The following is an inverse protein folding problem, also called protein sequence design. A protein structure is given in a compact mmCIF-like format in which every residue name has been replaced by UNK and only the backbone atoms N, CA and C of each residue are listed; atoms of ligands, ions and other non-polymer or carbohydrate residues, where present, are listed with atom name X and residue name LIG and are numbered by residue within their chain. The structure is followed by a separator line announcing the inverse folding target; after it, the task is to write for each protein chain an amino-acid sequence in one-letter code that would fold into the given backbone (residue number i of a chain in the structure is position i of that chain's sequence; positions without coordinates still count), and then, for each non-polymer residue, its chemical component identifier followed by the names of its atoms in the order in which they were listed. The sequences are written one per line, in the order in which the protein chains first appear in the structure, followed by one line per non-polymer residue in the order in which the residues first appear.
data_IF_382755341909
#
_entry.id   IF_382755341909
#
_cell.length_a   1.000
_cell.length_b   1.000
_cell.length_c   1.000
_cell.angle_alpha   90.00
_cell.angle_beta   90.00
_cell.angle_gamma   90.00
#
_symmetry.space_group_name_H-M   'P 1'
#
loop_
_entity.id
_entity.type
_entity.pdbx_description
1 polymer ?
#
# COMPACT_ATOMS: atom_id res chain seq x y z
N UNK A 1 13.81 13.24 -33.81
CA UNK A 1 14.48 12.25 -34.70
C UNK A 1 15.47 11.24 -34.02
N UNK A 2 15.05 10.28 -33.00
CA UNK A 2 16.34 8.59 -33.50
C UNK A 2 15.24 7.76 -32.95
N UNK A 3 15.35 6.71 -33.79
CA UNK A 3 14.55 5.31 -33.40
C UNK A 3 14.44 4.34 -32.35
N UNK A 4 13.61 3.93 -31.76
CA UNK A 4 13.52 2.59 -30.92
C UNK A 4 14.35 1.42 -31.77
N UNK A 5 14.63 0.75 -31.13
CA UNK A 5 14.27 -1.21 -32.09
C UNK A 5 13.26 -1.75 -31.49
N UNK A 6 12.94 -2.40 -32.15
CA UNK A 6 11.78 -3.73 -32.08
C UNK A 6 12.73 -4.78 -31.66
N UNK A 7 12.48 -5.76 -31.03
CA UNK A 7 12.96 -7.43 -31.24
C UNK A 7 11.84 -8.01 -31.73
N UNK A 8 12.47 -8.99 -32.97
CA UNK A 8 12.21 -10.14 -33.81
C UNK A 8 11.17 -10.88 -33.69
N UNK A 9 10.46 -11.27 -34.88
CA UNK A 9 9.88 -11.55 -35.79
C UNK A 9 10.33 -13.07 -35.60
N UNK A 10 9.73 -13.85 -35.10
CA UNK A 10 10.17 -15.63 -35.37
C UNK A 10 9.67 -15.92 -36.82
N UNK A 11 10.85 -16.40 -37.35
CA UNK A 11 10.66 -16.80 -39.05
C UNK A 11 10.77 -18.42 -38.35
N UNK A 12 9.33 -18.94 -39.22
CA UNK A 12 9.03 -20.31 -40.10
C UNK A 12 9.24 -20.85 -41.05
N UNK A 13 10.89 -21.71 -40.86
CA UNK A 13 10.90 -22.48 -41.78
C UNK A 13 9.94 -23.66 -42.25
N UNK A 14 9.78 -23.65 -43.33
CA UNK A 14 8.76 -25.13 -44.09
C UNK A 14 10.10 -25.79 -44.72
N UNK A 15 9.96 -26.85 -44.13
CA UNK A 15 10.99 -28.18 -44.47
C UNK A 15 9.64 -29.00 -45.55
N UNK A 16 9.74 -28.69 -46.46
CA UNK A 16 8.94 -30.15 -47.91
C UNK A 16 9.61 -30.96 -48.06
N UNK A 17 9.34 -32.03 -47.36
CA UNK A 17 9.54 -33.20 -47.30
C UNK A 17 8.31 -33.79 -48.63
N UNK A 18 9.65 -34.71 -49.79
CA UNK A 18 8.47 -35.13 -50.91
C UNK A 18 8.38 -36.83 -50.10
N UNK A 19 7.09 -37.24 -50.47
CA UNK A 19 6.80 -38.73 -50.43
C UNK A 19 7.23 -39.59 -51.39
N UNK A 20 7.85 -40.53 -51.33
CA UNK A 20 7.97 -41.81 -52.26
C UNK A 20 6.82 -42.69 -51.63
N UNK A 21 6.05 -42.79 -52.59
CA UNK A 21 4.60 -44.18 -52.15
C UNK A 21 5.33 -45.68 -52.62
N UNK A 22 5.41 -46.43 -51.20
CA UNK A 22 5.02 -47.81 -51.82
C UNK A 22 4.31 -48.28 -50.63
N UNK A 23 3.25 -48.81 -51.32
CA UNK A 23 1.87 -49.54 -50.69
C UNK A 23 1.99 -51.20 -50.69
N UNK A 24 2.12 -51.32 -49.25
CA UNK A 24 2.11 -52.68 -49.10
C UNK A 24 1.49 -52.96 -47.60
N UNK A 25 0.55 -53.59 -47.26
CA UNK A 25 -0.26 -54.29 -45.79
C UNK A 25 -0.59 -53.73 -45.09
N UNK A 26 -2.00 -53.94 -44.77
CA UNK A 26 -3.31 -53.27 -44.11
C UNK A 26 -2.53 -53.52 -42.63
N UNK A 27 -2.01 -52.97 -41.69
CA UNK A 27 -2.32 -52.74 -40.21
C UNK A 27 -2.67 -51.60 -39.51
N UNK A 28 -3.91 -51.67 -39.02
CA UNK A 28 -4.69 -50.66 -38.57
C UNK A 28 -3.67 -50.35 -37.35
N UNK A 29 -2.76 -48.87 -37.74
CA UNK A 29 -1.98 -48.07 -37.53
C UNK A 29 -2.79 -46.66 -36.88
N UNK A 30 -3.33 -47.63 -35.29
CA UNK A 30 -3.91 -46.39 -34.63
C UNK A 30 -2.44 -45.78 -34.46
N UNK A 31 -2.58 -44.46 -34.10
CA UNK A 31 -1.43 -43.69 -33.62
C UNK A 31 -1.08 -43.91 -31.90
N UNK A 32 0.13 -44.21 -32.29
CA UNK A 32 0.95 -44.62 -30.51
C UNK A 32 -0.13 -44.02 -29.87
N UNK A 33 -0.42 -44.47 -28.84
CA UNK A 33 -1.15 -43.78 -27.42
C UNK A 33 -0.26 -43.51 -26.06
N UNK A 34 -0.37 -41.75 -26.47
CA UNK A 34 1.06 -41.29 -26.01
C UNK A 34 0.48 -40.89 -24.27
N UNK A 35 1.19 -40.62 -23.21
CA UNK A 35 0.74 -40.65 -22.03
C UNK A 35 0.06 -39.30 -21.85
N UNK A 36 -0.85 -38.45 -21.34
CA UNK A 36 -1.10 -37.29 -21.14
C UNK A 36 0.01 -36.72 -20.33
N UNK A 37 -0.09 -35.45 -20.99
CA UNK A 37 0.89 -34.25 -20.27
C UNK A 37 0.38 -33.07 -20.02
N UNK A 38 0.69 -32.40 -18.97
CA UNK A 38 0.26 -30.90 -18.90
C UNK A 38 1.22 -29.94 -19.81
N UNK A 39 -0.15 -29.28 -20.84
CA UNK A 39 0.20 -28.13 -21.79
C UNK A 39 0.42 -26.71 -21.09
N UNK A 40 -0.16 -26.83 -19.87
CA UNK A 40 0.09 -25.35 -19.32
C UNK A 40 -0.74 -25.17 -17.57
N UNK A 41 -0.18 -24.55 -16.89
CA UNK A 41 -0.64 -24.14 -15.39
C UNK A 41 -1.22 -22.76 -15.73
N UNK A 42 -2.48 -22.03 -15.13
CA UNK A 42 -2.80 -20.62 -14.58
C UNK A 42 -2.97 -20.75 -13.03
N UNK A 43 -2.39 -20.12 -12.16
CA UNK A 43 -0.96 -18.91 -12.71
C UNK A 43 -0.06 -20.14 -13.02
N UNK A 44 0.80 -18.98 -13.50
CA UNK A 44 2.25 -20.05 -14.35
C UNK A 44 3.10 -20.39 -12.90
N UNK A 45 3.81 -21.49 -13.01
CA UNK A 45 4.74 -21.77 -12.14
C UNK A 45 5.83 -20.62 -11.80
N UNK A 46 5.87 -20.59 -10.29
CA UNK A 46 6.59 -19.26 -9.94
C UNK A 46 5.95 -17.97 -10.13
N UNK A 47 4.98 -17.90 -10.76
CA UNK A 47 4.13 -16.68 -10.80
C UNK A 47 3.92 -15.78 -9.50
N UNK A 48 4.50 -14.13 -9.71
CA UNK A 48 4.01 -13.51 -8.26
C UNK A 48 3.02 -12.49 -8.24
N UNK A 49 2.53 -12.22 -6.80
CA UNK A 49 1.52 -11.09 -7.18
C UNK A 49 0.33 -11.57 -7.57
N UNK A 50 -0.25 -13.09 -7.21
CA UNK A 50 -1.59 -13.74 -7.59
C UNK A 50 -2.57 -12.65 -6.68
N UNK A 51 -3.55 -12.74 -7.24
CA UNK A 51 -4.62 -12.25 -6.25
C UNK A 51 -5.47 -12.86 -5.61
N UNK A 52 -6.00 -12.68 -4.73
CA UNK A 52 -6.53 -13.51 -3.56
C UNK A 52 -8.03 -14.66 -4.09
N UNK A 53 -8.43 -13.87 -5.33
CA UNK A 53 -9.54 -15.06 -5.68
C UNK A 53 -9.06 -15.26 -7.11
N UNK A 54 -7.51 -15.79 -6.78
CA UNK A 54 -7.15 -16.47 -8.53
C UNK A 54 -7.88 -18.09 -8.19
N UNK A 55 -8.51 -18.25 -9.23
CA UNK A 55 -8.49 -20.05 -9.63
C UNK A 55 -7.08 -20.53 -10.53
N UNK A 56 -6.89 -22.02 -10.24
CA UNK A 56 -5.99 -22.59 -10.52
C UNK A 56 -6.48 -23.05 -11.80
N UNK A 57 -6.33 -23.38 -12.72
CA UNK A 57 -6.42 -23.63 -14.32
C UNK A 57 -5.20 -24.85 -14.90
N UNK A 58 -5.38 -26.06 -14.46
CA UNK A 58 -4.85 -27.08 -15.26
C UNK A 58 -5.01 -27.63 -17.25
N UNK A 59 -4.22 -27.19 -18.50
CA UNK A 59 -4.85 -27.96 -19.19
C UNK A 59 -3.74 -29.03 -19.56
N UNK A 60 -4.64 -30.26 -19.98
CA UNK A 60 -3.45 -31.25 -20.62
C UNK A 60 -4.12 -31.72 -22.03
N UNK A 61 -3.34 -32.18 -22.51
CA UNK A 61 -2.87 -32.58 -24.03
C UNK A 61 -4.15 -33.76 -24.02
N UNK A 62 -4.82 -33.99 -23.28
CA UNK A 62 -5.70 -34.90 -23.50
C UNK A 62 -7.02 -35.06 -22.72
N UNK A 63 -7.70 -35.71 -22.55
CA UNK A 63 -8.91 -36.06 -21.50
C UNK A 63 -8.94 -37.13 -20.52
N UNK A 64 -8.91 -35.94 -19.49
CA UNK A 64 -8.47 -37.09 -18.28
C UNK A 64 -9.46 -38.36 -17.65
N UNK A 65 -9.07 -39.01 -16.73
CA UNK A 65 -9.76 -39.57 -15.58
C UNK A 65 -10.21 -38.17 -14.58
N UNK A 66 -11.22 -37.71 -14.37
CA UNK A 66 -11.98 -36.90 -13.47
C UNK A 66 -11.49 -37.25 -11.85
N UNK A 67 -11.83 -38.63 -11.82
CA UNK A 67 -11.75 -39.30 -10.17
C UNK A 67 -10.05 -39.14 -10.21
N UNK A 68 -9.97 -40.15 -11.32
CA UNK A 68 -8.42 -40.38 -10.92
C UNK A 68 -7.19 -39.21 -10.70
N UNK A 69 -7.59 -37.92 -11.27
CA UNK A 69 -6.71 -36.69 -11.31
C UNK A 69 -7.15 -36.27 -10.13
N UNK A 70 -8.38 -35.79 -9.66
CA UNK A 70 -8.83 -35.14 -8.65
C UNK A 70 -8.25 -35.90 -6.85
N UNK A 71 -7.89 -37.22 -7.67
CA UNK A 71 -8.09 -38.15 -6.30
C UNK A 71 -6.40 -38.11 -6.06
N UNK A 72 -5.62 -37.48 -7.60
CA UNK A 72 -3.68 -37.16 -7.41
C UNK A 72 -3.46 -36.00 -7.37
N UNK A 73 -4.39 -34.94 -6.72
CA UNK A 73 -4.06 -33.82 -6.43
C UNK A 73 -3.77 -33.67 -5.25
N UNK A 74 -2.51 -32.65 -4.90
CA UNK A 74 -2.18 -32.95 -3.55
C UNK A 74 -1.55 -31.59 -3.38
N UNK A 75 -1.74 -30.60 -2.21
CA UNK A 75 -1.34 -29.93 -1.62
C UNK A 75 -1.68 -29.08 -0.48
N UNK A 76 -0.58 -28.80 0.40
CA UNK A 76 -0.75 -28.43 1.60
C UNK A 76 -1.33 -27.29 2.36
N UNK A 77 -1.59 -26.67 1.79
CA UNK A 77 -1.97 -25.00 1.67
C UNK A 77 -3.63 -25.19 1.33
N UNK A 78 -3.87 -25.98 0.15
CA UNK A 78 -4.96 -25.85 -1.00
C UNK A 78 -5.39 -27.44 -0.88
N UNK A 79 -5.74 -28.09 0.19
CA UNK A 79 -6.23 -29.89 0.51
C UNK A 79 -7.29 -30.06 -0.53
N UNK A 80 -7.40 -31.03 -1.11
CA UNK A 80 -8.90 -31.12 -1.67
C UNK A 80 -9.88 -31.15 -1.29
N UNK A 81 -10.37 -30.94 -0.18
CA UNK A 81 -11.43 -30.54 0.72
C UNK A 81 -11.55 -28.91 0.76
N UNK A 82 -10.34 -28.02 0.50
CA UNK A 82 -10.07 -26.85 0.62
C UNK A 82 -10.75 -26.36 -0.97
N UNK A 83 -10.84 -26.90 -1.94
CA UNK A 83 -11.00 -26.84 -3.43
C UNK A 83 -12.81 -27.14 -3.80
N UNK A 84 -12.85 -26.81 -5.00
CA UNK A 84 -13.68 -27.25 -5.75
C UNK A 84 -13.28 -27.22 -7.05
N UNK A 85 -13.39 -28.86 -7.57
CA UNK A 85 -12.59 -28.60 -9.15
C UNK A 85 -14.00 -28.79 -10.18
N UNK A 86 -13.79 -28.41 -11.02
CA UNK A 86 -14.62 -28.12 -12.18
C UNK A 86 -13.92 -28.95 -13.48
N UNK A 87 -14.27 -29.05 -14.50
CA UNK A 87 -14.09 -29.81 -15.88
C UNK A 87 -14.43 -29.23 -17.03
N UNK A 88 -14.13 -28.84 -18.27
CA UNK A 88 -14.55 -28.80 -19.12
C UNK A 88 -13.57 -28.89 -20.58
N UNK A 89 -14.07 -28.34 -21.61
CA UNK A 89 -12.97 -28.56 -22.68
C UNK A 89 -12.99 -30.10 -22.99
N UNK A 90 -14.11 -30.82 -23.20
CA UNK A 90 -13.92 -32.23 -22.84
C UNK A 90 -13.22 -32.87 -22.07
N UNK A 91 -12.78 -32.82 -20.35
CA UNK A 91 -11.99 -33.12 -19.69
C UNK A 91 -10.61 -32.87 -19.96
N UNK A 92 -10.13 -31.70 -20.94
CA UNK A 92 -8.88 -31.23 -21.04
C UNK A 92 -8.57 -30.49 -20.25
N UNK A 93 -9.88 -29.62 -19.65
CA UNK A 93 -8.91 -28.09 -18.49
C UNK A 93 -9.97 -28.98 -17.38
N UNK A 94 -8.80 -29.11 -16.30
CA UNK A 94 -8.97 -28.72 -15.24
C UNK A 94 -9.10 -27.56 -14.04
N UNK A 95 -10.26 -27.30 -13.64
CA UNK A 95 -9.96 -25.84 -12.77
C UNK A 95 -10.05 -26.02 -11.52
N UNK A 96 -9.28 -25.79 -10.31
CA UNK A 96 -9.76 -25.63 -9.20
C UNK A 96 -9.71 -24.73 -8.48
N UNK A 97 -10.93 -24.37 -7.75
CA UNK A 97 -11.31 -23.06 -7.21
C UNK A 97 -11.36 -22.91 -5.35
N UNK A 98 -10.18 -22.16 -4.94
CA UNK A 98 -9.83 -22.20 -3.53
C UNK A 98 -11.52 -21.99 -2.86
N UNK A 99 -12.11 -22.78 -2.02
CA UNK A 99 -13.49 -22.01 -1.41
C UNK A 99 -13.22 -21.21 -0.34
N UNK A 100 -12.89 -20.50 -0.09
CA UNK A 100 -12.04 -19.29 0.66
C UNK A 100 -10.76 -18.50 -0.36
N UNK A 101 -10.78 -17.30 -0.21
CA UNK A 101 -9.97 -16.34 -0.66
C UNK A 101 -8.13 -17.17 -0.22
N UNK A 102 -7.91 -16.85 -1.05
CA UNK A 102 -6.42 -16.84 -0.67
C UNK A 102 -5.70 -16.00 -0.28
N UNK A 103 -4.78 -16.11 1.15
CA UNK A 103 -4.38 -15.10 1.82
C UNK A 103 -3.02 -14.64 1.26
N UNK A 104 -3.24 -13.09 1.90
CA UNK A 104 -2.28 -12.19 1.12
C UNK A 104 -1.26 -11.76 2.95
N UNK A 105 0.35 -12.23 2.71
CA UNK A 105 1.50 -12.04 3.63
C UNK A 105 1.15 -10.61 4.39
N UNK A 106 1.20 -10.44 5.83
CA UNK A 106 1.30 -9.07 5.89
C UNK A 106 2.98 -8.80 6.24
N UNK A 107 3.24 -7.83 6.16
CA UNK A 107 4.48 -7.54 6.50
C UNK A 107 4.71 -5.92 6.74
N UNK A 108 5.65 -5.66 7.32
CA UNK A 108 5.88 -4.07 8.04
C UNK A 108 7.40 -3.49 7.12
N UNK A 109 7.68 -4.17 5.70
CA UNK A 109 8.75 -3.67 5.13
C UNK A 109 8.44 -4.48 3.74
N UNK A 110 8.90 -4.21 2.90
CA UNK A 110 9.05 -4.71 1.42
C UNK A 110 9.60 -6.12 1.11
N UNK A 111 10.59 -6.08 2.57
CA UNK A 111 11.31 -7.60 2.23
C UNK A 111 10.16 -8.71 2.62
N UNK A 112 9.49 -8.46 3.39
CA UNK A 112 8.56 -9.41 3.87
C UNK A 112 7.77 -10.93 2.97
N UNK A 113 8.12 -12.04 2.93
CA UNK A 113 7.82 -12.82 2.53
C UNK A 113 6.69 -13.63 1.89
N UNK A 114 6.01 -13.41 0.80
CA UNK A 114 4.93 -13.46 0.16
C UNK A 114 4.47 -14.89 0.51
N UNK A 115 2.93 -15.22 0.83
CA UNK A 115 2.12 -16.83 0.89
C UNK A 115 2.29 -17.32 -0.40
N UNK A 116 3.32 -18.47 -0.48
CA UNK A 116 3.20 -19.67 -1.18
C UNK A 116 2.32 -20.41 -1.19
N UNK A 117 2.01 -21.26 -2.08
CA UNK A 117 1.06 -22.26 -2.32
C UNK A 117 1.43 -22.66 -3.54
N UNK A 118 1.87 -24.26 -3.19
CA UNK A 118 1.88 -25.54 -3.96
C UNK A 118 1.44 -26.54 -4.32
N UNK A 119 1.37 -26.88 -5.08
CA UNK A 119 0.32 -28.15 -5.43
C UNK A 119 0.93 -29.01 -6.43
N UNK A 120 0.48 -30.26 -6.72
CA UNK A 120 1.07 -31.55 -7.25
C UNK A 120 -0.11 -32.14 -8.08
N UNK A 121 0.08 -32.84 -9.34
CA UNK A 121 -0.72 -33.69 -9.53
C UNK A 121 0.10 -35.10 -9.51
N UNK A 122 -0.17 -36.35 -8.49
CA UNK A 122 0.64 -37.26 -8.55
C UNK A 122 1.11 -38.14 -10.03
N UNK A 123 1.59 -39.24 -9.94
CA UNK A 123 1.70 -40.04 -10.91
C UNK A 123 0.70 -41.14 -10.88
N UNK A 124 -0.47 -41.14 -10.14
CA UNK A 124 -1.92 -41.61 -10.40
C UNK A 124 -2.47 -41.40 -10.86
N UNK A 125 -2.37 -39.83 -11.05
CA UNK A 125 -3.48 -39.26 -12.04
C UNK A 125 -3.31 -40.00 -13.77
N UNK A 126 -4.80 -40.44 -14.45
CA UNK A 126 -4.66 -40.86 -15.54
C UNK A 126 -5.38 -40.17 -16.57
N UNK A 127 -5.59 -40.68 -18.25
CA UNK A 127 -6.30 -40.33 -19.19
C UNK A 127 -7.35 -41.71 -18.93
N UNK A 128 -8.41 -41.25 -19.64
CA UNK A 128 -9.38 -41.92 -20.09
C UNK A 128 -9.26 -43.86 -20.63
N UNK A 129 -8.17 -43.41 -21.23
CA UNK A 129 -7.22 -44.93 -21.35
C UNK A 129 -6.54 -45.62 -20.72
N UNK A 130 -6.10 -45.17 -19.32
CA UNK A 130 -5.35 -45.53 -18.39
C UNK A 130 -4.44 -45.13 -18.40
N UNK A 131 -3.81 -44.44 -19.28
CA UNK A 131 -1.61 -44.08 -19.00
C UNK A 131 -1.98 -43.02 -18.45
N UNK A 132 -0.84 -43.14 -17.38
CA UNK A 132 -0.55 -42.02 -16.16
C UNK A 132 0.44 -40.77 -16.57
N UNK A 133 0.07 -39.94 -16.22
CA UNK A 133 0.29 -38.99 -16.25
C UNK A 133 2.06 -38.66 -15.45
N UNK A 134 2.79 -37.89 -15.89
CA UNK A 134 3.75 -37.77 -15.25
C UNK A 134 3.98 -36.97 -13.77
N UNK A 135 4.82 -37.09 -12.71
CA UNK A 135 4.29 -36.33 -11.48
C UNK A 135 4.45 -34.47 -11.78
N UNK A 136 3.60 -33.84 -11.78
CA UNK A 136 3.52 -32.49 -11.76
C UNK A 136 3.67 -31.64 -10.71
N UNK A 137 4.66 -30.84 -10.68
CA UNK A 137 4.21 -29.57 -9.35
C UNK A 137 4.43 -28.47 -9.95
N UNK A 138 3.33 -27.51 -9.26
CA UNK A 138 3.60 -25.96 -9.60
C UNK A 138 3.51 -25.51 -7.64
N UNK A 139 3.68 -24.15 -8.45
CA UNK A 139 3.59 -23.19 -6.98
C UNK A 139 3.44 -21.84 -7.19
N UNK A 140 2.93 -20.86 -6.52
CA UNK A 140 2.73 -19.73 -6.89
C UNK A 140 2.74 -18.83 -5.36
N UNK A 141 2.90 -17.25 -5.58
CA UNK A 141 2.43 -16.44 -4.31
C UNK A 141 1.71 -15.54 -5.07
N UNK A 142 1.11 -15.44 -3.29
CA UNK A 142 -0.11 -14.11 -3.72
C UNK A 142 0.32 -12.77 -3.40
N UNK A 143 -0.09 -11.83 -3.69
CA UNK A 143 0.02 -10.51 -3.26
C UNK A 143 0.45 -10.54 -1.27
N UNK A 144 0.87 -9.49 -0.94
CA UNK A 144 1.42 -9.05 0.27
C UNK A 144 0.81 -7.70 0.36
N UNK A 145 0.36 -7.30 1.72
CA UNK A 145 0.04 -6.03 2.12
C UNK A 145 1.03 -5.73 3.16
N UNK A 146 1.57 -4.66 2.99
CA UNK A 146 2.86 -4.27 3.56
C UNK A 146 2.55 -2.76 3.96
N UNK A 147 2.68 -2.66 5.63
CA UNK A 147 2.63 -1.17 6.06
C UNK A 147 3.61 -0.31 6.73
N UNK A 148 4.45 0.16 6.18
CA UNK A 148 5.62 0.90 6.47
C UNK A 148 5.16 1.73 7.69
N UNK A 149 6.46 2.09 8.43
CA UNK A 149 6.12 3.30 9.56
C UNK A 149 7.22 3.96 9.14
N UNK A 150 6.62 5.28 8.69
CA UNK A 150 7.48 6.02 8.12
C UNK A 150 7.92 7.39 9.60
N UNK A 151 9.53 7.33 9.65
CA UNK A 151 9.79 7.85 11.00
C UNK A 151 9.82 9.36 11.23
N UNK A 152 9.35 10.01 12.04
CA UNK A 152 9.69 11.57 12.17
C UNK A 152 11.38 11.66 12.17
N UNK A 153 11.45 12.87 11.61
CA UNK A 153 12.59 13.56 10.91
C UNK A 153 12.91 14.51 12.18
N UNK A 154 13.38 14.26 13.56
CA UNK A 154 13.35 15.31 14.96
C UNK A 154 14.32 16.51 14.65
N UNK A 155 15.38 16.91 13.73
CA UNK A 155 15.82 17.80 13.57
C UNK A 155 15.45 18.81 12.60
N UNK A 156 13.75 18.44 12.16
CA UNK A 156 12.97 19.47 11.19
C UNK A 156 11.57 19.29 11.45
N UNK A 157 11.46 18.39 13.28
CA UNK A 157 9.85 19.21 13.62
C UNK A 157 10.39 20.17 14.78
N UNK A 158 8.80 20.37 15.39
CA UNK A 158 9.25 21.56 16.25
C UNK A 158 7.73 22.31 16.25
N UNK A 159 8.27 23.32 16.54
CA UNK A 159 7.05 24.99 16.63
C UNK A 159 7.51 25.95 16.08
N UNK A 160 6.74 26.66 15.10
CA UNK A 160 7.50 28.29 14.74
C UNK A 160 6.45 28.87 15.66
N UNK A 161 6.61 30.19 16.44
CA UNK A 161 6.18 31.82 16.82
C UNK A 161 6.09 32.77 16.44
N UNK A 162 5.03 33.20 16.38
CA UNK A 162 5.03 34.58 15.27
C UNK A 162 4.08 35.67 16.50
N UNK A 163 5.06 36.60 16.89
CA UNK A 163 4.63 37.56 17.41
C UNK A 163 5.21 39.11 16.51
N UNK A 164 4.19 39.69 15.86
CA UNK A 164 4.15 40.54 15.55
C UNK A 164 4.69 40.39 13.87
N UNK A 165 5.20 40.36 13.63
CA UNK A 165 6.37 40.69 12.51
C UNK A 165 7.86 39.50 12.79
N UNK A 166 7.66 39.45 13.95
CA UNK A 166 9.31 38.22 14.71
C UNK A 166 8.71 36.90 14.69
N UNK A 167 9.81 36.59 13.69
CA UNK A 167 9.47 34.93 13.84
C UNK A 167 10.56 34.28 14.86
N UNK A 168 10.28 33.06 15.49
CA UNK A 168 10.95 32.55 16.43
C UNK A 168 10.90 31.13 16.29
N UNK A 169 11.61 29.84 16.28
CA UNK A 169 11.31 28.58 16.84
C UNK A 169 11.74 27.72 17.21
N UNK A 170 11.33 26.81 17.77
CA UNK A 170 11.74 25.72 19.24
C UNK A 170 11.75 24.35 18.58
N UNK A 171 12.98 23.66 18.47
CA UNK A 171 13.20 22.79 18.41
C UNK A 171 13.86 21.63 19.10
N UNK A 172 14.29 20.31 19.03
CA UNK A 172 14.53 19.79 20.20
C UNK A 172 13.76 19.52 21.60
N UNK A 173 12.64 19.70 21.12
CA UNK A 173 11.62 19.34 22.62
C UNK A 173 10.68 18.62 22.59
N UNK A 174 10.28 17.76 23.62
CA UNK A 174 9.34 16.32 24.00
C UNK A 174 8.36 17.10 22.90
N UNK A 175 7.61 17.96 22.80
CA UNK A 175 6.22 18.55 22.52
C UNK A 175 6.36 19.56 21.48
N UNK A 176 5.11 19.57 20.56
CA UNK A 176 5.21 20.75 19.62
C UNK A 176 3.55 21.41 19.89
N UNK A 177 3.39 22.63 20.40
CA UNK A 177 2.34 23.44 20.82
C UNK A 177 1.70 23.98 19.48
N UNK A 178 0.34 23.57 19.36
CA UNK A 178 -0.22 24.93 18.33
C UNK A 178 -1.36 25.60 18.75
N UNK A 179 -1.52 26.99 18.50
CA UNK A 179 -2.14 27.76 19.23
C UNK A 179 -1.60 29.65 19.16
N UNK A 180 -1.76 30.04 20.52
CA UNK A 180 -1.41 31.03 20.35
C UNK A 180 -0.58 31.22 22.05
N UNK A 181 0.64 32.53 22.06
CA UNK A 181 1.31 32.76 23.47
C UNK A 181 0.32 33.74 24.23
N UNK A 182 0.83 33.67 25.91
CA UNK A 182 0.70 34.92 26.42
C UNK A 182 1.18 35.99 25.62
N UNK A 183 1.83 35.91 24.46
CA UNK A 183 2.24 37.41 24.22
C UNK A 183 1.19 38.04 22.77
N UNK A 184 -0.02 37.38 22.35
CA UNK A 184 -0.73 37.23 21.74
C UNK A 184 0.05 36.95 20.16
N UNK A 185 0.91 35.96 20.16
CA UNK A 185 1.65 35.57 19.27
C UNK A 185 1.05 34.29 18.79
N UNK A 186 0.95 33.74 17.81
CA UNK A 186 0.74 32.67 17.13
C UNK A 186 1.26 31.52 16.95
N UNK A 187 1.27 29.99 17.33
CA UNK A 187 2.10 29.19 16.86
C UNK A 187 1.19 28.58 16.48
N UNK A 188 2.33 27.55 15.51
CA UNK A 188 1.98 26.50 14.75
C UNK A 188 3.55 25.86 14.64
N UNK A 189 2.53 23.75 14.89
CA UNK A 189 3.29 23.10 14.90
C UNK A 189 3.92 22.25 13.65
N UNK A 190 4.90 22.25 13.41
CA UNK A 190 5.61 21.33 12.13
C UNK A 190 6.30 19.87 12.68
N UNK A 191 6.33 19.05 11.56
CA UNK A 191 6.43 17.96 11.45
C UNK A 191 7.16 17.64 10.11
N UNK A 192 7.85 16.81 9.75
CA UNK A 192 8.80 16.23 8.88
C UNK A 192 9.10 14.74 8.73
N UNK A 193 8.47 14.09 8.24
CA UNK A 193 8.90 12.47 8.08
C UNK A 193 10.12 12.03 6.94
N UNK A 194 10.30 11.13 6.81
CA UNK A 194 11.21 10.35 6.16
C UNK A 194 10.79 9.40 4.95
N UNK A 195 10.60 9.66 4.01
CA UNK A 195 10.11 8.53 2.87
C UNK A 195 11.03 7.47 2.59
N UNK A 196 12.66 7.49 3.15
CA UNK A 196 13.72 6.34 2.85
C UNK A 196 13.03 4.75 2.55
N UNK A 197 12.35 4.96 3.44
CA UNK A 197 11.60 3.43 3.92
C UNK A 197 10.99 3.03 2.46
N UNK A 198 10.03 4.05 2.01
CA UNK A 198 10.06 3.34 0.56
C UNK A 198 10.64 3.35 -0.56
N UNK A 199 11.24 2.45 -1.26
CA UNK A 199 11.98 1.94 -2.53
C UNK A 199 11.26 2.74 -3.41
N UNK A 200 12.38 3.29 -4.20
CA UNK A 200 11.84 4.37 -5.32
C UNK A 200 12.08 3.43 -6.39
N UNK A 201 11.47 2.04 -6.81
CA UNK A 201 11.79 1.34 -7.82
C UNK A 201 9.96 0.54 -7.20
N UNK A 202 9.35 1.14 -6.19
CA UNK A 202 7.82 0.78 -6.01
C UNK A 202 7.13 1.04 -7.01
N UNK A 203 6.17 0.46 -7.91
CA UNK A 203 5.46 0.47 -8.85
C UNK A 203 4.20 0.93 -8.53
N UNK A 204 3.61 0.29 -7.48
CA UNK A 204 2.24 -0.13 -6.95
C UNK A 204 2.08 1.88 -6.26
N UNK A 205 0.79 2.27 -6.46
CA UNK A 205 0.62 3.39 -5.33
C UNK A 205 0.59 2.93 -4.00
N UNK A 206 0.85 3.85 -2.57
CA UNK A 206 0.05 3.44 -1.46
C UNK A 206 -1.28 3.74 -1.59
N UNK A 207 -2.21 2.54 -0.99
CA UNK A 207 -3.66 2.25 -0.74
C UNK A 207 -3.74 3.62 0.79
N UNK A 208 -3.39 3.17 1.31
CA UNK A 208 -3.43 4.55 2.85
C UNK A 208 -2.32 4.76 3.00
N UNK A 209 -2.33 6.06 3.94
CA UNK A 209 -1.41 7.01 4.58
C UNK A 209 -1.63 7.20 5.44
N UNK A 210 -1.40 7.37 7.26
CA UNK A 210 -2.30 7.59 7.98
C UNK A 210 -1.23 8.38 8.73
N UNK A 211 -1.45 9.66 9.44
CA UNK A 211 -0.15 10.06 10.42
C UNK A 211 -1.54 9.63 11.46
N UNK A 212 0.01 9.07 12.56
CA UNK A 212 -0.67 9.37 14.08
C UNK A 212 0.46 10.32 14.81
N UNK A 213 -0.38 11.01 15.67
CA UNK A 213 -0.26 11.67 16.93
C UNK A 213 -0.55 11.60 18.05
N UNK A 214 0.41 12.08 19.33
CA UNK A 214 -0.27 11.99 20.40
C UNK A 214 -0.46 13.20 20.76
N UNK A 215 -1.87 13.83 21.07
CA UNK A 215 -2.21 14.83 21.98
C UNK A 215 -1.81 14.60 23.14
N UNK A 216 -1.23 15.95 23.63
CA UNK A 216 -0.45 15.55 25.29
C UNK A 216 -1.60 16.31 26.01
N UNK A 217 -1.67 17.90 26.37
CA UNK A 217 -2.32 18.72 27.23
C UNK A 217 -2.71 19.95 26.45
N UNK A 218 -3.92 20.51 27.07
CA UNK A 218 -4.38 21.59 26.43
C UNK A 218 -4.76 22.19 27.62
N UNK A 219 -4.01 23.85 27.23
CA UNK A 219 -4.05 24.81 28.09
C UNK A 219 -4.65 26.12 27.32
N UNK A 220 -5.68 26.72 28.30
CA UNK A 220 -7.02 27.44 27.90
C UNK A 220 -8.04 26.81 27.46
N UNK A 221 -8.33 27.81 26.48
CA UNK A 221 -9.87 26.88 25.70
C UNK A 221 -9.47 27.42 24.25
N UNK A 222 -8.69 26.74 23.52
CA UNK A 222 -8.31 26.93 22.32
C UNK A 222 -8.99 26.66 20.92
N UNK A 223 -9.84 25.54 21.55
CA UNK A 223 -11.16 25.55 20.36
C UNK A 223 -11.69 26.20 20.43
N UNK A 224 -12.37 27.26 21.18
CA UNK A 224 -12.86 28.41 21.20
C UNK A 224 -12.69 29.38 20.80
N UNK A 225 -11.76 29.88 21.85
CA UNK A 225 -10.88 30.73 21.77
C UNK A 225 -10.12 31.56 20.63
N UNK A 226 -9.36 30.11 20.00
CA UNK A 226 -9.29 30.75 18.18
C UNK A 226 -9.96 30.08 17.40
N UNK A 227 -11.45 29.96 17.51
CA UNK A 227 -12.69 30.13 16.92
C UNK A 227 -12.38 31.65 15.61
N UNK A 228 -12.05 31.98 14.59
CA UNK A 228 -12.09 33.54 13.54
C UNK A 228 -13.53 33.82 14.00
N UNK A 229 -14.86 33.15 14.02
CA UNK A 229 -15.95 33.12 14.23
C UNK A 229 -16.36 33.89 15.38
N UNK A 230 -16.64 35.21 15.20
CA UNK A 230 -17.55 35.72 16.09
C UNK A 230 -19.22 35.47 16.23
N UNK A 231 -19.82 34.88 17.10
CA UNK A 231 -21.18 35.04 16.69
C UNK A 231 -21.99 36.30 17.15
N UNK A 232 -22.89 36.52 16.27
CA UNK A 232 -23.60 38.08 16.17
C UNK A 232 -25.02 37.23 16.31
N UNK A 233 -26.11 38.37 17.24
CA UNK A 233 -27.52 37.80 16.79
C UNK A 233 -28.23 37.18 15.96
N UNK A 234 -27.50 37.67 14.88
CA UNK A 234 -27.89 37.57 13.35
C UNK A 234 -27.18 36.73 12.43
N UNK A 235 -25.94 36.55 13.02
CA UNK A 235 -24.60 35.35 12.24
C UNK A 235 -24.43 34.75 13.20
N UNK A 236 -25.14 33.42 13.78
CA UNK A 236 -24.20 32.97 14.75
C UNK A 236 -23.52 31.71 14.22
N UNK A 237 -22.35 31.29 14.90
CA UNK A 237 -20.95 30.48 13.50
C UNK A 237 -21.82 29.55 13.54
N UNK A 238 -21.17 28.49 12.80
CA UNK A 238 -21.85 27.44 12.42
C UNK A 238 -21.31 26.19 13.03
N UNK A 239 -20.39 26.77 13.65
CA UNK A 239 -19.78 25.23 15.15
C UNK A 239 -19.29 26.29 16.31
N UNK A 240 -19.05 25.86 17.42
CA UNK A 240 -18.82 26.44 19.21
C UNK A 240 -17.31 26.80 18.77
N UNK A 241 -17.07 25.42 18.12
CA UNK A 241 -15.46 24.83 18.07
C UNK A 241 -14.84 24.62 16.94
N UNK A 242 -13.56 24.87 17.09
CA UNK A 242 -12.79 24.95 15.62
C UNK A 242 -11.81 23.71 15.99
N UNK A 243 -11.36 23.07 14.87
CA UNK A 243 -10.58 22.06 14.70
C UNK A 243 -8.96 22.67 15.14
N UNK A 244 -8.16 21.68 15.53
CA UNK A 244 -6.11 21.97 14.83
C UNK A 244 -6.70 21.23 13.47
N UNK A 245 -5.73 21.99 12.31
CA UNK A 245 -6.23 21.38 11.15
C UNK A 245 -4.24 21.22 10.65
N UNK A 246 -4.89 20.71 9.82
CA UNK A 246 -3.41 19.85 9.43
C UNK A 246 -3.38 20.45 7.75
N UNK A 247 -2.01 20.75 7.33
CA UNK A 247 -1.59 21.11 5.99
C UNK A 247 -0.74 20.38 5.33
N UNK A 248 -0.30 19.82 3.91
CA UNK A 248 0.87 19.39 3.77
C UNK A 248 1.35 20.95 3.11
N UNK A 249 2.88 20.64 3.78
CA UNK A 249 3.59 21.99 2.86
C UNK A 249 5.09 21.21 2.72
N UNK A 250 6.08 22.08 2.10
CA UNK A 250 7.15 22.01 1.81
C UNK A 250 8.13 23.17 2.34
N UNK A 251 8.51 23.06 3.15
CA UNK A 251 9.58 24.32 3.91
C UNK A 251 11.32 23.93 3.82
N UNK A 252 11.50 22.93 2.81
CA UNK A 252 12.88 22.95 2.62
C UNK A 252 13.86 22.03 3.66
N UNK A 253 14.94 22.14 3.68
CA UNK A 253 16.02 21.33 4.03
C UNK A 253 16.36 21.74 5.76
N UNK A 254 15.93 22.96 6.11
CA UNK A 254 16.46 23.47 7.15
C UNK A 254 15.25 24.52 7.62
N UNK A 255 14.99 23.98 9.13
CA UNK A 255 13.88 25.33 9.83
C UNK A 255 14.31 26.35 10.07
N UNK A 256 14.16 27.42 8.94
CA UNK A 256 14.47 28.87 9.15
C UNK A 256 13.17 29.47 9.38
N UNK A 257 13.67 30.00 10.81
CA UNK A 257 12.55 31.31 11.21
C UNK A 257 11.67 31.74 10.21
N UNK A 258 10.68 30.81 10.68
CA UNK A 258 9.47 31.72 9.92
C UNK A 258 9.10 31.51 8.59
N UNK A 259 9.94 30.51 7.56
CA UNK A 259 10.00 29.62 6.69
C UNK A 259 8.62 29.15 6.57
N UNK A 260 8.77 28.03 7.22
CA UNK A 260 7.64 27.48 7.36
C UNK A 260 6.36 27.89 7.77
N UNK A 261 6.32 28.82 8.47
CA UNK A 261 5.17 29.39 9.21
C UNK A 261 4.52 29.53 8.01
N UNK A 262 4.67 30.61 6.84
CA UNK A 262 3.63 31.04 6.31
C UNK A 262 3.87 30.29 4.46
N UNK A 263 4.68 29.12 4.71
CA UNK A 263 4.86 28.37 3.21
C UNK A 263 3.23 27.57 2.81
N UNK A 264 2.94 28.16 1.48
CA UNK A 264 1.76 27.89 1.34
C UNK A 264 1.61 26.19 1.43
N UNK A 265 0.13 26.06 1.69
CA UNK A 265 0.30 24.79 1.42
C UNK A 265 -0.10 23.85 0.17
N UNK A 266 0.02 22.50 0.12
CA UNK A 266 0.10 22.39 -1.57
C UNK A 266 -0.97 21.30 -1.30
N UNK A 267 -1.89 20.64 -0.25
CA UNK A 267 -3.14 20.30 -0.05
C UNK A 267 -3.20 20.61 1.73
N UNK A 268 -4.47 21.02 1.86
CA UNK A 268 -5.43 21.25 2.69
C UNK A 268 -6.06 19.87 3.47
N UNK A 269 -5.45 19.21 4.35
CA UNK A 269 -5.89 18.08 4.74
C UNK A 269 -6.86 17.99 5.66
N UNK A 270 -7.41 18.76 6.26
CA UNK A 270 -8.55 19.11 7.21
C UNK A 270 -8.07 19.38 8.54
N UNK A 271 -9.04 18.53 9.82
CA UNK A 271 -8.52 18.60 10.30
C UNK A 271 -8.00 17.06 11.37
N UNK A 272 -7.22 17.43 12.18
CA UNK A 272 -6.08 16.29 12.90
C UNK A 272 -6.66 15.90 14.69
N UNK A 273 -7.22 17.14 14.93
CA UNK A 273 -7.51 16.79 16.45
C UNK A 273 -9.10 17.94 16.69
N UNK A 274 -9.46 17.68 17.57
CA UNK A 274 -10.99 18.44 18.03
C UNK A 274 -11.39 18.64 19.34
N UNK A 275 -12.04 19.53 20.00
CA UNK A 275 -12.16 19.54 21.20
C UNK A 275 -12.94 18.21 22.25
N UNK A 276 -13.57 17.32 21.38
CA UNK A 276 -14.05 16.18 22.06
C UNK A 276 -13.12 14.86 21.88
N UNK A 277 -12.32 15.36 21.75
CA UNK A 277 -10.51 14.39 21.50
C UNK A 277 -10.26 14.86 23.46
N UNK A 278 -10.31 13.15 24.00
CA UNK A 278 -9.57 13.60 25.10
C UNK A 278 -7.88 13.97 25.08
N UNK A 279 -7.18 14.68 26.48
CA UNK A 279 -6.03 14.48 26.66
C UNK A 279 -5.55 13.06 26.51
N UNK A 280 -3.83 13.34 26.35
CA UNK A 280 -3.33 12.05 26.38
C UNK A 280 -3.78 10.89 25.11
N UNK A 281 -4.33 11.19 24.08
CA UNK A 281 -5.05 10.11 23.23
C UNK A 281 -4.14 10.47 21.58
N UNK A 282 -4.49 9.25 21.18
CA UNK A 282 -3.54 8.94 19.58
C UNK A 282 -4.85 9.27 18.85
N UNK A 283 -4.44 10.77 18.02
CA UNK A 283 -5.23 11.39 16.61
C UNK A 283 -4.88 10.88 15.49
N UNK A 284 -5.63 10.90 14.65
CA UNK A 284 -5.13 10.05 13.19
C UNK A 284 -5.84 11.17 12.11
N UNK A 285 -5.24 11.23 11.29
CA UNK A 285 -5.94 11.81 9.74
C UNK A 285 -5.21 11.48 8.95
N UNK A 286 -5.91 10.84 7.84
CA UNK A 286 -5.41 10.46 5.73
C UNK A 286 -4.71 11.39 5.76
N UNK A 287 -3.44 11.39 5.47
CA UNK A 287 -2.73 12.02 4.80
C UNK A 287 -1.93 11.15 3.15
N UNK A 288 -2.86 10.22 2.66
CA UNK A 288 -2.73 9.66 1.59
C UNK A 288 -2.11 10.54 0.39
N UNK A 289 -2.95 11.76 -0.16
CA UNK A 289 -2.75 12.94 -1.11
C UNK A 289 -1.32 13.43 -0.96
N UNK A 290 -0.79 13.83 0.19
CA UNK A 290 0.03 14.34 0.85
C UNK A 290 1.38 13.17 0.16
N UNK A 291 0.97 12.27 0.75
CA UNK A 291 2.41 11.20 0.28
C UNK A 291 2.18 10.39 -0.33
N UNK A 292 1.50 10.45 -2.06
CA UNK A 292 1.29 10.02 -3.22
C UNK A 292 2.48 11.52 -3.98
N UNK A 293 2.03 12.87 -3.44
CA UNK A 293 2.18 13.57 -3.84
C UNK A 293 3.83 13.94 -3.65
N UNK A 294 4.24 13.92 -2.32
CA UNK A 294 5.68 13.88 -1.96
C UNK A 294 6.73 12.22 -2.72
N UNK A 295 5.70 11.49 -3.03
CA UNK A 295 6.40 9.79 -3.64
C UNK A 295 6.86 11.02 -5.14
N UNK A 296 5.81 10.74 -5.55
CA UNK A 296 6.00 11.64 -7.02
C UNK A 296 6.87 12.63 -7.20
N UNK A 297 7.11 13.37 -6.48
CA UNK A 297 8.25 14.88 -6.40
C UNK A 297 9.62 14.36 -5.35
N UNK A 298 9.24 13.24 -4.99
CA UNK A 298 10.56 12.42 -3.87
C UNK A 298 12.58 13.13 -4.22
N UNK A 299 12.61 13.70 -5.56
CA UNK A 299 13.80 14.07 -5.65
C UNK A 299 13.50 15.86 -5.76
N UNK A 300 12.62 16.45 -5.72
CA UNK A 300 12.68 17.46 -5.52
C UNK A 300 12.44 17.53 -3.98
N UNK A 301 11.93 17.06 -2.91
CA UNK A 301 11.56 16.95 -1.75
C UNK A 301 12.44 16.12 -0.95
N UNK A 302 13.71 15.52 -1.61
CA UNK A 302 14.97 14.94 -0.84
C UNK A 302 14.13 14.14 0.23
N UNK A 303 13.21 13.34 -0.32
CA UNK A 303 12.96 11.81 0.52
C UNK A 303 12.03 12.46 2.23
N UNK A 304 11.41 13.66 1.87
CA UNK A 304 10.25 14.54 3.15
C UNK A 304 9.21 14.61 2.67
N UNK A 305 8.09 14.37 3.52
CA UNK A 305 6.75 14.88 3.81
C UNK A 305 6.97 15.74 4.30
N UNK A 306 6.06 16.82 4.47
CA UNK A 306 6.36 18.03 5.62
C UNK A 306 4.51 18.43 6.05
N UNK A 307 4.77 18.21 7.21
CA UNK A 307 2.80 19.41 7.57
C UNK A 307 3.26 20.25 8.68
N UNK A 308 2.32 20.91 8.63
CA UNK A 308 1.59 22.16 9.63
C UNK A 308 0.42 22.02 9.71
N UNK A 309 0.46 22.20 11.48
CA UNK A 309 -0.25 21.89 12.17
C UNK A 309 -1.17 23.36 13.08
N UNK A 310 -2.25 23.86 12.85
CA UNK A 310 -2.61 25.59 13.00
C UNK A 310 -4.39 24.94 13.36
N UNK A 311 -4.16 26.42 14.70
CA UNK A 311 -5.84 26.77 14.53
C UNK A 311 -6.44 27.71 13.36
N UNK A 312 -7.24 27.94 12.43
CA UNK A 312 -7.79 28.95 11.77
C UNK A 312 -7.59 30.10 11.63
N UNK A 313 -7.57 30.77 13.51
CA UNK A 313 -7.24 32.08 13.94
C UNK A 313 -6.02 31.99 14.73
N UNK A 314 -5.25 32.83 14.83
CA UNK A 314 -3.56 33.09 15.31
C UNK A 314 -3.69 32.97 16.57
N UNK A 315 -4.27 33.99 17.00
CA UNK A 315 -4.65 34.35 18.51
C UNK A 315 -5.65 35.33 18.70
N UNK A 316 -6.38 35.03 19.92
CA UNK A 316 -7.30 35.74 20.45
C UNK A 316 -6.85 37.24 20.92
N UNK A 317 -5.58 37.54 20.99
CA UNK A 317 -5.09 38.81 21.79
C UNK A 317 -5.12 39.24 23.04
N UNK A 318 -5.87 37.85 23.80
CA UNK A 318 -5.97 38.02 25.52
C UNK A 318 -4.80 38.55 26.65
N UNK A 319 -3.76 37.81 25.81
CA UNK A 319 -2.30 37.49 26.84
C UNK A 319 -2.22 36.01 27.48
N UNK A 320 -2.83 35.51 27.11
CA UNK A 320 -3.20 33.95 28.03
C UNK A 320 -3.08 32.89 26.81
N UNK A 321 -2.01 31.85 27.33
CA UNK A 321 -2.12 30.89 26.09
C UNK A 321 -2.88 29.77 26.14
N UNK A 322 -3.73 30.12 24.86
CA UNK A 322 -4.64 29.18 23.99
C UNK A 322 -4.02 28.03 23.71
N UNK A 323 -3.40 26.87 24.35
CA UNK A 323 -2.84 25.63 23.34
C UNK A 323 -3.09 24.57 23.32
N UNK A 324 -2.25 23.44 22.15
CA UNK A 324 -2.97 22.44 22.37
C UNK A 324 -1.42 21.79 22.29
N UNK A 325 -0.68 20.61 23.08
CA UNK A 325 0.50 20.08 22.94
C UNK A 325 0.24 19.03 22.30
N UNK A 326 1.15 18.55 21.29
CA UNK A 326 0.98 16.84 20.70
C UNK A 326 2.94 16.65 21.12
N UNK A 327 2.99 15.34 20.99
CA UNK A 327 4.28 14.76 20.99
C UNK A 327 4.80 14.96 19.92
N UNK A 328 6.71 15.36 20.27
CA UNK A 328 7.71 15.67 18.92
C UNK A 328 7.87 14.34 18.80
N UNK A 329 9.30 14.27 17.73
CA UNK A 329 10.08 13.30 17.55
C UNK A 329 11.41 13.46 18.79
N UNK A 330 11.48 14.22 19.70
CA UNK A 330 12.10 13.91 21.22
C UNK A 330 11.66 12.63 21.92
N UNK A 331 10.23 13.13 21.73
CA UNK A 331 9.14 12.19 22.93
C UNK A 331 9.05 10.36 22.81
N UNK A 332 8.62 10.24 23.88
CA UNK A 332 9.08 8.63 24.39
C UNK A 332 7.83 7.89 23.52
N UNK A 333 6.50 8.77 22.74
CA UNK A 333 5.75 8.41 21.67
C UNK A 333 5.66 8.99 20.31
N UNK A 334 6.69 8.99 19.45
CA UNK A 334 6.84 9.85 18.22
C UNK A 334 5.68 9.78 17.50
N UNK A 335 5.63 10.89 16.55
CA UNK A 335 4.94 10.78 15.83
C UNK A 335 5.21 9.94 14.23
N UNK A 336 4.24 9.01 13.74
CA UNK A 336 4.97 8.26 12.67
C UNK A 336 3.36 8.35 11.69
N UNK A 337 4.02 7.76 10.04
CA UNK A 337 3.18 8.12 9.09
C UNK A 337 2.92 6.04 8.83
N UNK A 338 1.98 5.47 9.09
CA UNK A 338 1.74 4.62 8.69
C UNK A 338 1.54 4.15 6.91
N UNK A 339 1.65 4.35 6.14
CA UNK A 339 1.85 4.13 4.62
C UNK A 339 1.71 1.95 4.40
N UNK A 340 0.24 2.43 3.72
CA UNK A 340 -0.02 0.61 3.37
C UNK A 340 0.04 0.83 1.90
N UNK A 341 0.77 -0.54 1.63
CA UNK A 341 0.33 -1.33 0.22
C UNK A 341 0.07 -2.28 -0.41
N UNK A 342 -0.21 -2.93 -1.49
CA UNK A 342 -0.43 -4.45 -1.86
C UNK A 342 0.50 -4.61 -3.08
N UNK A 343 1.82 -5.50 -2.84
CA UNK A 343 2.95 -5.39 -3.59
C UNK A 343 2.62 -7.07 -3.80
N UNK A 344 3.05 -7.69 -4.99
CA UNK A 344 3.78 -9.07 -5.30
C UNK A 344 4.86 -9.80 -4.49
#
# INVERSE_FOLDING_TARGET
MSQSPLPAVSVLVLLSLTLASCATGGGSGGTPDTPPTVISVSPANGARGVKSDARIVVTFSKAMDQAATQAAYQSADLPGTAVTFAWSAGDTVLSIQPNTLLTYAQGSSFTAVAKRYDFSLTGTAKDKAGKTLGLTTSGFTTLRDITVALPIVAALDGEEYRVGSNFASVLNAPVIHVGDTLGGGGIRGLLTFDLSAIPADIAAAPLAATLKLRKNVVDGDPYTALNPCIPTKTSPCASLFVPVTLEHVNFGTALLVGAAYNTPALHELGAIDSHSVPQNTEVKASVLVAVQDDLANRVLRDNRSQYRLSFPKESNGDSSPDTVAFAAGESGTPPSIAVEYRVP
#
